data_IF_472567138888
#
_entry.id   IF_472567138888
#
_cell.length_a   1.000
_cell.length_b   1.000
_cell.length_c   1.000
_cell.angle_alpha   90.00
_cell.angle_beta   90.00
_cell.angle_gamma   90.00
#
_symmetry.space_group_name_H-M   'P 1'
#
loop_
_entity.id
_entity.type
_entity.pdbx_description
1 polymer ?
#
# COMPACT_ATOMS: atom_id res chain seq x y z
N UNK A 1 -51.33 -32.98 -13.92
CA UNK A 1 -50.78 -31.65 -13.93
C UNK A 1 -49.65 -31.84 -14.38
N UNK A 2 -49.26 -31.06 -15.63
CA UNK A 2 -47.97 -31.01 -16.59
C UNK A 2 -47.12 -30.27 -15.71
N UNK A 3 -46.24 -30.51 -15.19
CA UNK A 3 -45.01 -29.75 -14.88
C UNK A 3 -44.24 -29.06 -16.11
N UNK A 4 -44.16 -27.74 -16.12
CA UNK A 4 -43.53 -26.68 -17.59
C UNK A 4 -42.07 -26.84 -17.29
N UNK A 5 -41.25 -27.75 -18.03
CA UNK A 5 -39.98 -27.50 -17.53
C UNK A 5 -39.10 -25.97 -18.61
N UNK A 6 -38.75 -25.70 -17.76
CA UNK A 6 -38.52 -24.06 -18.13
C UNK A 6 -36.73 -24.32 -18.13
N UNK A 7 -35.96 -24.64 -19.54
CA UNK A 7 -34.45 -24.67 -20.06
C UNK A 7 -33.68 -23.19 -19.82
N UNK A 8 -33.20 -23.06 -19.16
CA UNK A 8 -32.12 -21.58 -18.74
C UNK A 8 -30.90 -21.61 -18.85
N UNK A 9 -30.49 -21.31 -20.23
CA UNK A 9 -28.78 -21.20 -20.12
C UNK A 9 -28.29 -19.84 -19.91
N UNK A 10 -26.93 -20.17 -18.55
CA UNK A 10 -26.03 -18.99 -18.02
C UNK A 10 -25.18 -18.99 -19.48
N UNK A 11 -24.59 -18.12 -19.88
CA UNK A 11 -23.21 -17.86 -20.21
C UNK A 11 -22.76 -16.66 -19.35
N UNK A 12 -21.38 -17.25 -18.39
CA UNK A 12 -20.73 -16.43 -18.11
C UNK A 12 -19.01 -16.57 -18.33
N UNK A 13 -18.05 -15.70 -18.23
CA UNK A 13 -16.57 -15.08 -18.16
C UNK A 13 -16.45 -14.89 -17.00
N UNK A 14 -15.73 -15.70 -16.46
CA UNK A 14 -14.99 -15.76 -14.79
C UNK A 14 -13.11 -15.28 -15.10
N UNK A 15 -13.13 -13.96 -14.52
CA UNK A 15 -12.08 -13.58 -14.16
C UNK A 15 -11.13 -13.44 -12.38
N UNK A 16 -10.60 -13.94 -12.79
CA UNK A 16 -9.35 -14.54 -11.22
C UNK A 16 -9.44 -12.56 -10.36
N UNK A 17 -10.24 -12.54 -9.51
CA UNK A 17 -9.81 -11.15 -8.44
C UNK A 17 -8.35 -11.42 -8.51
N UNK A 18 -7.62 -10.21 -8.36
CA UNK A 18 -6.30 -10.09 -7.98
C UNK A 18 -6.43 -8.68 -6.91
N UNK A 19 -5.41 -9.22 -6.00
CA UNK A 19 -5.31 -8.07 -4.85
C UNK A 19 -4.28 -7.50 -5.30
N UNK A 20 -3.78 -6.00 -5.13
CA UNK A 20 -2.74 -5.25 -5.37
C UNK A 20 -1.30 -5.80 -4.07
N UNK A 21 -0.57 -6.28 -4.76
CA UNK A 21 0.91 -6.63 -4.41
C UNK A 21 1.31 -5.42 -3.06
N UNK A 22 0.75 -5.40 -2.10
CA UNK A 22 1.25 -4.48 -1.23
C UNK A 22 1.95 -5.04 -0.32
N UNK A 23 3.17 -5.05 -1.22
CA UNK A 23 4.60 -5.68 -0.50
C UNK A 23 5.15 -4.68 0.55
N UNK A 24 5.57 -3.41 0.56
CA UNK A 24 6.33 -2.64 1.06
C UNK A 24 6.03 -1.58 1.93
N UNK A 25 5.39 -0.77 1.00
CA UNK A 25 4.63 0.14 1.56
C UNK A 25 3.58 0.88 0.37
N UNK A 26 2.99 2.18 0.60
CA UNK A 26 2.01 3.01 0.23
C UNK A 26 2.38 4.23 0.62
N UNK A 27 2.69 5.43 -0.16
CA UNK A 27 2.92 7.10 -0.28
C UNK A 27 1.26 7.74 -0.59
N UNK A 28 0.57 7.86 0.49
CA UNK A 28 -0.92 8.61 -0.04
C UNK A 28 -0.77 10.22 -0.03
N UNK A 29 -1.13 10.81 -1.16
CA UNK A 29 -1.80 11.71 -1.18
C UNK A 29 -2.60 12.78 -0.47
N UNK A 30 -2.71 13.88 -0.11
CA UNK A 30 -3.96 14.58 0.41
C UNK A 30 -5.46 14.40 0.43
N UNK A 31 -5.32 14.54 -0.95
CA UNK A 31 -6.60 14.27 -2.05
C UNK A 31 -6.69 12.68 -2.86
N UNK A 32 -5.76 11.98 -2.09
CA UNK A 32 -6.18 10.74 -2.82
C UNK A 32 -7.28 10.16 -2.70
N UNK A 33 -7.88 8.87 -3.49
CA UNK A 33 -9.33 8.94 -3.84
C UNK A 33 -9.71 8.12 -2.92
N UNK A 34 -9.29 7.73 -1.97
CA UNK A 34 -8.95 6.67 -0.76
C UNK A 34 -8.22 7.02 0.44
N UNK A 35 -9.03 7.43 1.27
CA UNK A 35 -8.07 8.03 2.33
C UNK A 35 -7.57 7.55 3.34
N UNK A 36 -6.63 7.63 3.90
CA UNK A 36 -5.74 7.07 5.22
C UNK A 36 -6.59 6.05 5.73
N UNK A 37 -7.50 5.92 6.78
CA UNK A 37 -8.40 5.50 7.64
C UNK A 37 -8.54 3.90 6.60
N UNK A 38 -9.64 4.23 5.34
CA UNK A 38 -9.88 3.45 4.37
C UNK A 38 -8.94 2.25 3.65
N UNK A 39 -7.36 3.08 3.17
CA UNK A 39 -6.65 2.33 3.05
C UNK A 39 -6.17 1.34 4.31
N UNK A 40 -5.73 1.66 5.38
CA UNK A 40 -5.23 0.88 6.98
C UNK A 40 -6.52 -0.30 6.87
N UNK A 41 -7.71 0.12 6.88
CA UNK A 41 -8.69 -0.82 7.02
C UNK A 41 -8.34 -2.09 6.04
N UNK A 42 -8.33 -1.66 4.83
CA UNK A 42 -8.05 -2.22 3.45
C UNK A 42 -7.02 -3.57 3.91
N UNK A 43 -5.72 -2.59 4.17
CA UNK A 43 -4.66 -3.55 4.92
C UNK A 43 -4.66 -4.63 5.84
N UNK A 44 -5.45 -3.92 7.05
CA UNK A 44 -5.48 -5.20 7.67
C UNK A 44 -6.52 -6.48 7.62
N UNK A 45 -6.87 -5.92 6.38
CA UNK A 45 -8.21 -6.70 5.83
C UNK A 45 -7.44 -8.43 4.67
N UNK A 46 -6.59 -7.36 4.10
CA UNK A 46 -5.64 -8.11 3.15
C UNK A 46 -4.05 -8.32 3.14
N UNK A 47 -3.46 -8.30 4.64
CA UNK A 47 -2.32 -8.23 4.30
C UNK A 47 -2.24 -8.97 5.98
N UNK A 48 -1.18 -10.05 6.38
CA UNK A 48 -1.41 -10.68 7.58
C UNK A 48 -0.45 -9.84 8.13
N UNK A 49 0.66 -8.77 7.66
CA UNK A 49 2.09 -8.08 8.42
C UNK A 49 0.92 -6.53 8.66
N UNK A 50 1.22 -6.69 9.72
CA UNK A 50 0.99 -4.61 10.55
C UNK A 50 2.00 -3.86 9.76
N UNK A 51 1.06 -2.87 9.02
CA UNK A 51 1.53 -1.45 8.05
C UNK A 51 1.74 -0.50 9.49
N UNK A 52 2.89 -0.16 9.60
CA UNK A 52 3.21 1.20 10.51
C UNK A 52 2.48 2.83 9.78
N UNK A 53 1.64 2.98 10.50
CA UNK A 53 1.79 4.88 9.41
C UNK A 53 2.40 5.63 10.17
N UNK A 54 2.87 6.18 9.19
CA UNK A 54 3.73 7.69 9.07
C UNK A 54 3.03 8.64 8.68
N UNK A 55 2.12 9.66 9.93
CA UNK A 55 1.26 10.62 9.39
C UNK A 55 2.43 12.23 9.39
N UNK A 56 2.16 12.96 8.13
CA UNK A 56 3.01 13.89 7.52
C UNK A 56 2.32 15.18 7.45
N UNK A 57 2.11 16.03 8.90
CA UNK A 57 1.15 16.49 9.34
C UNK A 57 1.29 18.08 8.76
N UNK A 58 2.20 18.35 8.68
CA UNK A 58 2.47 19.53 7.45
C UNK A 58 3.03 19.72 6.30
N UNK A 59 3.35 18.55 5.57
CA UNK A 59 3.50 18.38 4.24
C UNK A 59 2.19 18.46 3.18
N UNK A 60 2.22 19.53 2.40
CA UNK A 60 1.32 19.98 1.18
C UNK A 60 0.67 18.94 0.43
N UNK A 61 1.81 17.87 0.31
CA UNK A 61 1.34 16.84 -1.24
C UNK A 61 1.00 15.61 -0.02
N UNK A 62 1.55 14.67 0.87
CA UNK A 62 1.65 13.74 1.25
C UNK A 62 0.96 13.44 2.79
N UNK A 63 -0.53 13.39 2.72
CA UNK A 63 -0.68 12.65 4.07
C UNK A 63 -0.26 11.73 5.06
N UNK A 64 0.20 10.73 4.73
CA UNK A 64 0.29 9.50 5.48
C UNK A 64 1.38 8.77 4.51
N UNK A 65 2.54 8.21 4.65
CA UNK A 65 3.23 7.27 4.72
C UNK A 65 2.75 5.68 5.47
N UNK A 66 2.73 4.38 4.32
CA UNK A 66 2.22 3.47 5.19
C UNK A 66 3.40 2.37 4.71
N UNK A 67 3.81 1.99 5.75
CA UNK A 67 5.05 1.15 5.65
C UNK A 67 5.33 -0.05 6.26
N UNK A 68 5.53 -1.42 5.60
CA UNK A 68 5.34 -2.48 6.44
C UNK A 68 6.13 -2.85 7.61
N UNK A 69 5.91 -2.77 9.06
CA UNK A 69 6.56 -2.74 10.04
C UNK A 69 7.72 -2.97 10.20
N UNK A 70 7.62 -3.97 9.78
CA UNK A 70 9.38 -4.88 9.87
C UNK A 70 10.30 -4.34 8.76
N UNK A 71 10.06 -3.38 7.65
CA UNK A 71 11.39 -2.73 6.93
C UNK A 71 11.84 -1.98 8.34
N UNK A 72 11.23 -1.44 9.24
CA UNK A 72 11.20 -0.15 10.37
C UNK A 72 12.66 -0.57 11.18
N UNK A 73 12.82 -2.11 10.91
CA UNK A 73 13.93 -2.79 11.94
C UNK A 73 15.34 -2.82 11.42
N UNK A 74 15.12 -2.57 9.98
CA UNK A 74 16.11 -2.30 9.08
C UNK A 74 16.58 -1.21 8.83
N UNK A 75 15.71 -0.19 8.47
CA UNK A 75 15.84 1.16 8.67
C UNK A 75 15.26 2.25 9.45
N UNK A 76 16.04 3.19 9.95
CA UNK A 76 15.19 4.18 10.87
C UNK A 76 14.09 4.56 9.88
N UNK A 77 13.15 5.15 10.51
CA UNK A 77 11.74 5.79 10.38
C UNK A 77 12.08 7.08 10.10
N UNK A 78 13.47 7.95 10.48
CA UNK A 78 13.50 9.28 9.87
C UNK A 78 14.10 9.24 8.45
N UNK A 79 14.96 8.12 8.67
CA UNK A 79 15.73 7.70 6.90
C UNK A 79 14.61 7.60 5.75
N UNK A 80 13.56 7.06 6.12
CA UNK A 80 12.51 6.20 4.69
C UNK A 80 11.59 7.77 4.84
N UNK A 81 11.54 8.75 5.47
CA UNK A 81 10.76 9.99 5.67
C UNK A 81 11.51 10.84 5.02
N UNK A 82 12.81 11.02 4.93
CA UNK A 82 13.46 12.19 4.36
C UNK A 82 13.52 11.40 2.68
N UNK A 83 13.88 10.15 2.63
CA UNK A 83 13.75 9.84 1.67
C UNK A 83 13.02 9.56 0.61
N UNK A 84 11.63 9.72 1.51
CA UNK A 84 10.28 9.48 0.41
C UNK A 84 10.16 11.09 -0.14
N UNK A 85 10.13 11.96 0.82
CA UNK A 85 10.16 13.63 0.61
C UNK A 85 10.63 14.39 -0.03
N UNK A 86 12.55 13.59 -0.57
CA UNK A 86 13.51 13.97 -1.21
C UNK A 86 13.35 13.65 -2.58
N UNK A 87 13.37 12.31 -2.51
CA UNK A 87 13.19 11.83 -4.03
C UNK A 87 11.64 10.95 -4.71
N UNK A 88 10.62 11.07 -3.78
CA UNK A 88 9.50 10.59 -4.62
C UNK A 88 8.21 11.63 -4.34
N UNK A 89 8.13 12.13 -3.55
CA UNK A 89 7.50 13.56 -3.44
C UNK A 89 7.64 14.56 -4.47
N UNK A 90 8.43 14.89 -5.22
CA UNK A 90 8.71 16.11 -6.20
C UNK A 90 7.87 15.14 -7.44
N UNK A 91 7.98 14.06 -7.89
CA UNK A 91 7.30 13.67 -8.77
C UNK A 91 5.71 13.06 -8.67
N UNK A 92 5.29 13.63 -7.30
CA UNK A 92 3.43 12.85 -7.00
C UNK A 92 3.12 13.84 -6.56
N UNK A 93 1.83 14.08 -7.42
CA UNK A 93 0.67 15.15 -7.23
C UNK A 93 -0.29 13.81 -5.99
N UNK A 94 -1.15 15.35 -5.14
CA UNK A 94 -1.66 15.51 -3.88
C UNK A 94 -2.90 14.08 -4.09
N UNK A 95 -3.42 14.44 -5.37
CA UNK A 95 -4.19 13.14 -5.54
C UNK A 95 -4.44 11.85 -6.00
N UNK A 96 -2.93 11.39 -5.64
CA UNK A 96 -2.40 10.07 -5.88
C UNK A 96 -1.84 9.04 -4.87
N UNK A 97 -1.88 7.31 -4.54
CA UNK A 97 -1.49 6.36 -3.91
C UNK A 97 -0.02 5.78 -4.98
N UNK A 98 0.97 5.94 -4.29
CA UNK A 98 1.89 5.56 -4.82
C UNK A 98 2.37 4.08 -4.33
N UNK A 99 2.63 2.97 -4.90
CA UNK A 99 3.35 2.05 -4.48
C UNK A 99 4.78 1.67 -4.19
N UNK A 100 5.17 2.04 -2.93
CA UNK A 100 6.37 1.42 -2.83
C UNK A 100 6.85 0.24 -2.78
N UNK A 101 7.99 -0.24 -3.64
CA UNK A 101 9.06 -1.57 -4.12
C UNK A 101 9.96 -1.33 -3.14
N UNK A 102 10.60 -1.61 -2.33
CA UNK A 102 11.65 -1.27 -1.41
C UNK A 102 12.65 -2.36 -1.56
N UNK A 103 13.71 -2.25 -1.52
CA UNK A 103 14.98 -3.56 -1.59
C UNK A 103 15.75 -3.05 -0.92
N UNK A 104 16.00 -3.67 0.47
CA UNK A 104 16.88 -2.91 1.58
C UNK A 104 17.32 -4.04 2.38
N UNK A 105 18.99 -3.65 1.84
CA UNK A 105 19.92 -4.39 1.92
C UNK A 105 21.11 -3.81 3.25
N UNK A 106 21.45 -4.73 4.32
CA UNK A 106 22.02 -4.28 4.88
C UNK A 106 23.86 -4.91 5.42
N UNK A 107 24.56 -4.04 5.37
CA UNK A 107 26.12 -4.88 4.91
C UNK A 107 26.49 -4.13 6.42
N UNK A 108 27.24 -5.84 7.17
CA UNK A 108 27.91 -5.27 8.39
C UNK A 108 29.39 -5.92 7.76
N UNK A 109 30.38 -4.39 8.45
CA UNK A 109 31.58 -5.11 8.34
C UNK A 109 32.08 -4.99 9.45
N UNK A 110 33.05 -5.42 10.40
CA UNK A 110 33.83 -5.89 11.45
C UNK A 110 35.29 -6.61 11.33
N UNK A 111 36.27 -6.24 11.93
CA UNK A 111 37.48 -6.51 12.18
C UNK A 111 37.46 -7.66 13.37
N UNK A 112 37.58 -8.98 13.38
CA UNK A 112 37.55 -9.67 14.30
C UNK A 112 39.13 -9.88 15.17
#
# INVERSE_FOLDING_TARGET
MLTRESKHIIHTRVKEFVLPPFRDGLVLGRNSPIGSKAMRQALELLVATPFEPIELDNDPIIQEILVRKTLLSRVPKEKLIDFVLKFIKPGMAADEILYLELDIQIQFEAEL
#
